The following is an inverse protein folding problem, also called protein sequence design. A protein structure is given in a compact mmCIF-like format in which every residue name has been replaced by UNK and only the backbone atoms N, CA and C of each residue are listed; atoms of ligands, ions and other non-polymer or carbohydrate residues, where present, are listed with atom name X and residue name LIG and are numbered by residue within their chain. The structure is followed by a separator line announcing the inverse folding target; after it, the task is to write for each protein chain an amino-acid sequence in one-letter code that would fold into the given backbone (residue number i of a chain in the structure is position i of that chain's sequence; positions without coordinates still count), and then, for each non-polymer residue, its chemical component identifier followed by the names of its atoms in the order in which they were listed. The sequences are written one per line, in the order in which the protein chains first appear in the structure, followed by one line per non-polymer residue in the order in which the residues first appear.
data_IF_973503568207
#
_entry.id   IF_973503568207
#
_cell.length_a   1.000
_cell.length_b   1.000
_cell.length_c   1.000
_cell.angle_alpha   90.00
_cell.angle_beta   90.00
_cell.angle_gamma   90.00
#
_symmetry.space_group_name_H-M   'P 1'
#
loop_
_entity.id
_entity.type
_entity.pdbx_description
1 polymer ?
#
# COMPACT_ATOMS: atom_id res chain seq x y z
N UNK A 1 11.41 -8.72 -0.87
CA UNK A 1 10.37 -8.74 -0.35
C UNK A 1 9.72 -7.47 -0.80
N UNK A 2 8.72 -6.84 -1.17
CA UNK A 2 8.47 -5.47 -1.66
C UNK A 2 7.98 -4.42 -0.67
N UNK A 3 9.07 -3.49 -0.78
CA UNK A 3 9.16 -2.54 0.76
C UNK A 3 7.45 -1.93 0.94
N UNK A 4 6.98 -2.04 2.26
CA UNK A 4 5.84 -0.79 2.54
C UNK A 4 6.53 0.02 3.10
N UNK A 5 6.31 1.23 2.85
CA UNK A 5 6.26 2.57 3.36
C UNK A 5 5.25 2.86 4.39
N UNK A 6 5.53 3.43 5.68
CA UNK A 6 4.40 4.22 6.39
C UNK A 6 5.10 5.43 6.25
N UNK A 7 4.07 6.30 6.66
CA UNK A 7 3.98 7.58 6.76
C UNK A 7 2.69 7.80 8.15
N UNK A 8 3.33 7.47 9.25
CA UNK A 8 2.78 8.05 10.60
C UNK A 8 2.89 9.34 11.48
N UNK A 9 2.08 9.95 12.13
CA UNK A 9 2.03 11.03 13.04
C UNK A 9 2.13 10.20 14.25
N UNK A 10 1.98 8.91 14.73
CA UNK A 10 2.31 8.18 15.75
C UNK A 10 0.76 8.35 16.66
N UNK A 11 0.10 9.31 16.77
CA UNK A 11 -1.57 9.73 17.19
C UNK A 11 -2.49 8.24 17.67
N UNK A 12 -2.18 7.18 17.20
CA UNK A 12 -3.34 5.88 16.90
C UNK A 12 -2.46 4.71 17.70
N UNK A 13 -1.28 4.71 17.69
CA UNK A 13 -0.37 3.43 18.53
C UNK A 13 -0.86 2.67 17.53
N UNK A 14 -0.98 2.29 16.58
CA UNK A 14 -0.71 1.29 15.44
C UNK A 14 0.81 0.70 15.44
N UNK A 15 0.69 -1.00 15.60
CA UNK A 15 1.88 -1.73 15.44
C UNK A 15 2.01 -1.88 13.90
N UNK A 16 2.53 -0.94 12.92
CA UNK A 16 2.44 -1.13 11.63
C UNK A 16 3.85 -2.38 11.30
N UNK A 17 4.79 -2.88 12.19
CA UNK A 17 5.93 -3.26 11.94
C UNK A 17 5.61 -4.93 12.54
N UNK A 18 4.80 -4.57 13.22
CA UNK A 18 4.43 -6.25 13.30
C UNK A 18 3.25 -6.31 12.80
N UNK A 19 2.62 -5.53 12.39
CA UNK A 19 1.62 -6.08 11.10
C UNK A 19 2.16 -6.37 9.26
N UNK A 20 3.16 -5.32 9.28
CA UNK A 20 3.76 -5.61 8.06
C UNK A 20 4.36 -7.32 8.10
N UNK A 21 5.15 -7.54 9.21
CA UNK A 21 5.86 -8.83 9.76
C UNK A 21 5.00 -9.81 9.49
N UNK A 22 3.73 -9.91 10.07
CA UNK A 22 2.39 -10.64 9.88
C UNK A 22 2.43 -11.07 8.54
N UNK A 23 2.42 -10.14 7.46
CA UNK A 23 1.96 -9.95 5.80
C UNK A 23 3.28 -10.76 5.50
N UNK A 24 4.47 -10.74 5.74
CA UNK A 24 5.80 -10.65 4.98
C UNK A 24 5.83 -12.49 5.23
N UNK A 25 5.10 -13.05 6.87
CA UNK A 25 5.44 -14.38 7.34
C UNK A 25 4.58 -15.18 6.72
N UNK A 26 2.97 -14.43 5.91
CA UNK A 26 2.05 -15.35 5.36
C UNK A 26 2.53 -15.53 3.35
N UNK A 27 3.26 -14.29 3.23
CA UNK A 27 3.58 -14.46 1.79
C UNK A 27 4.84 -15.52 1.96
N UNK A 28 5.06 -15.54 3.42
CA UNK A 28 6.85 -17.16 2.77
C UNK A 28 5.77 -18.09 2.88
N UNK A 29 4.89 -18.57 3.74
CA UNK A 29 4.24 -20.09 3.69
C UNK A 29 3.28 -20.21 2.64
N UNK A 30 2.82 -19.52 1.86
CA UNK A 30 2.31 -19.69 0.30
C UNK A 30 3.23 -19.85 -0.41
N UNK A 31 4.21 -18.94 -0.52
CA UNK A 31 5.36 -19.12 -1.28
C UNK A 31 6.27 -21.04 -1.40
N UNK A 32 6.21 -21.62 0.16
CA UNK A 32 6.16 -22.92 0.20
C UNK A 32 5.95 -23.96 -0.42
N UNK A 33 4.40 -23.70 -0.41
CA UNK A 33 3.50 -24.40 -1.28
C UNK A 33 3.52 -24.40 -2.93
N UNK A 34 4.01 -23.03 -3.70
CA UNK A 34 4.16 -22.45 -4.57
C UNK A 34 5.27 -22.86 -5.42
N UNK A 35 6.92 -23.25 -4.67
CA UNK A 35 7.87 -22.83 -5.23
C UNK A 35 8.47 -24.16 -5.71
N UNK A 36 7.82 -24.35 -6.36
CA UNK A 36 8.06 -25.44 -8.07
C UNK A 36 8.45 -24.04 -8.93
N UNK A 37 9.02 -24.02 -9.53
CA UNK A 37 9.57 -23.34 -10.84
C UNK A 37 8.94 -21.36 -10.36
N UNK A 38 10.63 -20.68 -10.33
CA UNK A 38 11.43 -20.22 -11.68
C UNK A 38 11.90 -18.88 -10.95
N UNK A 39 13.34 -19.50 -10.97
CA UNK A 39 14.14 -18.25 -10.84
C UNK A 39 14.72 -17.30 -11.66
N UNK A 40 14.94 -16.29 -11.68
CA UNK A 40 15.50 -15.31 -12.53
C UNK A 40 14.84 -14.51 -13.21
N UNK A 41 14.98 -13.11 -12.60
CA UNK A 41 15.49 -11.67 -13.33
C UNK A 41 14.76 -10.27 -12.70
N UNK A 42 15.31 -9.73 -12.07
CA UNK A 42 15.35 -8.32 -12.30
C UNK A 42 15.99 -7.26 -11.10
N UNK A 43 17.40 -7.17 -11.26
CA UNK A 43 18.34 -5.85 -10.62
C UNK A 43 17.86 -5.11 -11.73
N UNK A 44 17.57 -3.55 -11.04
CA UNK A 44 18.26 -2.71 -10.21
C UNK A 44 17.81 -1.63 -10.26
N UNK A 45 17.49 -1.02 -9.05
CA UNK A 45 17.84 0.42 -8.61
C UNK A 45 17.63 0.63 -7.13
N UNK A 46 18.66 0.58 -6.61
CA UNK A 46 19.43 1.25 -5.44
C UNK A 46 19.58 2.65 -5.20
N UNK A 47 18.53 3.56 -4.68
CA UNK A 47 19.00 4.77 -4.56
C UNK A 47 17.71 5.56 -3.95
N UNK A 48 17.63 5.99 -2.79
CA UNK A 48 16.78 6.60 -1.57
C UNK A 48 15.56 5.18 -1.20
N UNK A 49 15.79 5.53 -0.12
CA UNK A 49 14.42 4.69 0.62
C UNK A 49 13.05 4.29 -0.02
N UNK A 50 12.77 5.25 -0.94
CA UNK A 50 11.81 5.56 -1.27
C UNK A 50 11.78 4.42 -3.33
N UNK A 51 12.33 4.47 -3.90
CA UNK A 51 12.43 3.49 -5.08
C UNK A 51 12.12 2.87 -5.66
N UNK A 52 12.01 1.50 -3.82
CA UNK A 52 11.77 0.27 -4.23
C UNK A 52 10.61 0.04 -3.74
N UNK A 53 9.25 1.14 -2.61
CA UNK A 53 8.61 0.83 -2.29
C UNK A 53 7.34 0.60 -3.23
N UNK A 54 6.62 -0.44 -2.86
CA UNK A 54 5.47 -0.94 -4.02
C UNK A 54 4.38 -0.39 -3.22
N UNK A 55 4.18 -0.03 -1.97
CA UNK A 55 3.18 -0.04 -1.24
C UNK A 55 3.01 1.33 -0.26
N UNK A 56 2.48 1.65 -0.10
CA UNK A 56 2.71 3.24 0.95
C UNK A 56 1.18 3.51 1.73
N UNK A 57 1.45 3.22 3.15
CA UNK A 57 0.67 4.09 4.18
C UNK A 57 0.63 4.88 4.62
N UNK A 58 -0.65 5.97 4.98
CA UNK A 58 -0.13 7.54 5.25
C UNK A 58 -1.36 7.37 6.39
N UNK A 59 -1.21 7.76 7.39
CA UNK A 59 -2.08 7.14 8.82
C UNK A 59 -1.90 9.03 9.44
N UNK A 60 -2.33 9.65 9.39
CA UNK A 60 -2.73 10.92 9.53
C UNK A 60 -4.12 11.20 10.57
N UNK A 61 -4.13 11.87 11.73
CA UNK A 61 -5.32 12.69 12.51
C UNK A 61 -5.88 13.34 11.46
N UNK A 62 -4.79 14.77 11.08
CA UNK A 62 -5.93 15.81 10.37
C UNK A 62 -6.03 15.30 9.14
N UNK A 63 -6.35 15.34 7.95
CA UNK A 63 -7.47 15.40 7.10
C UNK A 63 -5.83 15.81 5.90
N UNK A 64 -5.93 17.08 6.32
CA UNK A 64 -5.06 17.74 5.39
C UNK A 64 -3.47 17.42 5.43
N UNK A 65 -3.27 16.88 6.27
CA UNK A 65 -2.10 16.37 6.44
C UNK A 65 -1.88 15.12 6.05
N UNK A 66 -2.70 14.49 6.01
CA UNK A 66 -2.93 12.90 5.33
C UNK A 66 -3.03 13.17 3.73
N UNK A 67 -3.88 14.23 3.23
CA UNK A 67 -3.95 14.49 1.67
C UNK A 67 -2.65 15.14 0.93
N UNK A 68 -1.68 16.15 2.07
CA UNK A 68 -0.86 17.00 1.80
C UNK A 68 0.67 15.90 1.59
N UNK A 69 0.82 14.62 2.51
CA UNK A 69 1.64 13.68 2.76
C UNK A 69 1.46 13.22 1.47
N UNK A 70 0.28 12.16 1.20
CA UNK A 70 -0.17 11.71 -0.21
C UNK A 70 0.24 12.25 -1.43
N UNK A 71 0.15 13.16 -1.49
CA UNK A 71 0.41 14.49 -2.25
C UNK A 71 2.01 14.38 -2.96
N UNK A 72 2.82 14.69 -1.53
CA UNK A 72 4.28 14.92 -1.85
C UNK A 72 4.75 13.33 -1.80
N UNK A 73 4.17 12.34 -1.87
CA UNK A 73 4.65 10.66 -2.15
C UNK A 73 4.31 10.82 -3.96
N UNK A 74 3.42 11.42 -4.31
CA UNK A 74 3.04 10.78 -5.46
C UNK A 74 3.74 12.11 -6.39
N UNK A 75 4.44 13.20 -5.95
CA UNK A 75 5.02 14.25 -6.81
C UNK A 75 6.51 13.24 -7.43
N UNK A 76 7.14 12.67 -6.65
CA UNK A 76 7.74 10.90 -6.99
C UNK A 76 7.61 9.82 -7.56
N UNK A 77 6.45 9.50 -7.10
CA UNK A 77 5.69 7.88 -7.42
C UNK A 77 4.28 8.27 -8.05
N UNK A 78 3.97 8.59 -8.92
CA UNK A 78 2.88 8.76 -9.20
C UNK A 78 1.54 7.66 -9.57
N UNK A 79 2.39 6.53 -9.23
CA UNK A 79 1.37 5.48 -9.42
C UNK A 79 1.16 4.48 -8.52
N UNK A 80 1.99 5.17 -7.47
CA UNK A 80 2.32 4.17 -5.90
C UNK A 80 0.78 4.07 -5.69
N UNK A 81 0.46 2.89 -5.18
CA UNK A 81 -1.04 2.21 -4.17
C UNK A 81 -0.45 3.19 -2.56
N UNK A 82 -2.29 4.39 -2.58
CA UNK A 82 -1.96 4.78 -1.20
C UNK A 82 -2.84 4.21 -0.40
N UNK A 83 -3.10 4.08 0.72
CA UNK A 83 -3.80 3.24 1.92
C UNK A 83 -3.67 4.80 2.64
N UNK A 84 -5.03 5.40 2.91
CA UNK A 84 -4.83 6.75 3.43
C UNK A 84 -5.80 6.25 4.52
N UNK A 85 -5.34 6.13 5.78
CA UNK A 85 -6.28 6.58 7.51
C UNK A 85 -6.40 7.51 7.77
N UNK A 86 -7.30 7.92 8.21
CA UNK A 86 -7.76 9.44 8.86
C UNK A 86 -9.16 9.80 9.31
N UNK A 87 -9.39 10.77 10.44
CA UNK A 87 -10.53 11.17 11.20
C UNK A 87 -11.46 12.21 10.58
N UNK A 88 -11.77 11.41 8.95
CA UNK A 88 -12.34 12.23 8.23
C UNK A 88 -14.25 12.24 8.89
N UNK A 89 -14.39 13.38 9.13
CA UNK A 89 -16.09 13.80 9.79
C UNK A 89 -16.50 13.62 7.79
N UNK A 90 -18.00 13.06 8.06
CA UNK A 90 -18.46 12.23 7.16
C UNK A 90 -19.03 13.01 5.53
N UNK A 91 -19.26 14.28 6.17
CA UNK A 91 -19.59 14.72 5.19
C UNK A 91 -18.71 15.69 3.72
N UNK A 92 -17.03 15.67 4.37
CA UNK A 92 -16.22 15.86 3.78
C UNK A 92 -15.08 14.96 3.12
N UNK A 93 -15.33 13.68 3.60
CA UNK A 93 -14.76 12.54 2.63
C UNK A 93 -14.14 12.09 1.27
N UNK A 94 -15.18 11.64 0.49
CA UNK A 94 -15.09 12.40 -1.20
C UNK A 94 -14.41 13.67 -1.57
N UNK A 95 -14.64 14.83 -0.77
CA UNK A 95 -13.90 16.39 -1.41
C UNK A 95 -11.86 15.56 -1.45
N UNK A 96 -11.65 15.34 -0.05
CA UNK A 96 -10.38 15.09 0.21
C UNK A 96 -9.82 14.24 -0.31
N UNK A 97 -10.28 12.97 -0.98
CA UNK A 97 -10.41 11.73 -1.66
C UNK A 97 -9.42 12.57 -3.31
N UNK A 98 -10.59 13.69 -3.71
CA UNK A 98 -10.64 13.99 -4.52
C UNK A 98 -9.51 15.28 -4.85
N UNK A 99 -8.93 15.93 -3.45
CA UNK A 99 -7.32 16.26 -3.35
C UNK A 99 -5.95 15.60 -3.53
N UNK A 100 -6.49 14.13 -3.54
CA UNK A 100 -5.21 13.84 -3.42
C UNK A 100 -5.15 13.19 -5.35
N UNK A 101 -3.93 13.99 -6.00
CA UNK A 101 -3.72 13.92 -7.07
C UNK A 101 -2.93 12.13 -7.28
N UNK A 102 -2.27 12.20 -8.79
CA UNK A 102 -1.68 11.03 -9.06
C UNK A 102 -2.68 9.74 -9.73
N UNK A 103 -2.08 8.76 -11.03
CA UNK A 103 -3.30 7.65 -11.32
C UNK A 103 -3.10 6.48 -10.34
N UNK A 104 -2.14 6.70 -9.18
CA UNK A 104 -2.51 5.30 -8.21
C UNK A 104 -3.80 4.79 -7.60
N UNK A 105 -3.99 4.07 -7.29
CA UNK A 105 -5.29 3.23 -6.67
C UNK A 105 -4.57 3.90 -5.50
N UNK A 106 -5.82 4.26 -4.78
CA UNK A 106 -5.86 5.19 -3.15
C UNK A 106 -7.15 4.70 -2.81
N UNK A 107 -6.74 3.87 -1.73
CA UNK A 107 -7.70 3.69 -0.69
C UNK A 107 -7.48 4.37 0.44
N UNK A 108 -9.31 4.74 0.95
CA UNK A 108 -9.17 5.02 2.48
C UNK A 108 -10.01 4.55 3.39
N UNK A 109 -9.38 4.64 4.46
CA UNK A 109 -10.12 4.13 5.81
C UNK A 109 -10.14 5.00 6.32
N UNK A 110 -10.82 5.08 7.23
CA UNK A 110 -11.71 5.60 8.81
C UNK A 110 -11.16 4.88 9.63
N UNK A 111 -10.47 6.15 10.61
CA UNK A 111 -10.25 5.72 11.60
C UNK A 111 -11.51 5.31 12.64
N UNK A 112 -11.40 4.45 13.64
CA UNK A 112 -12.70 4.19 14.58
C UNK A 112 -11.91 3.57 15.83
N UNK A 113 -12.09 4.58 16.62
CA UNK A 113 -11.20 4.08 18.09
C UNK A 113 -11.55 3.53 18.89
N UNK A 114 -13.00 2.89 18.53
CA UNK A 114 -14.12 1.88 19.00
C UNK A 114 -13.46 0.53 18.73
N UNK A 115 -13.03 0.60 17.45
CA UNK A 115 -12.92 -0.54 16.30
C UNK A 115 -11.45 -1.03 15.78
N UNK A 116 -10.65 -0.64 16.62
CA UNK A 116 -8.96 -0.68 16.15
C UNK A 116 -8.82 -2.40 15.62
N UNK A 117 -9.41 -3.44 15.73
CA UNK A 117 -9.10 -4.56 15.00
C UNK A 117 -9.53 -4.69 13.63
N UNK A 118 -10.76 -3.74 13.44
CA UNK A 118 -11.29 -3.84 12.24
C UNK A 118 -10.20 -2.90 11.03
N UNK A 119 -9.80 -2.11 11.98
CA UNK A 119 -8.87 -1.77 11.27
C UNK A 119 -7.37 -2.25 10.58
N UNK A 120 -6.93 -2.97 11.76
CA UNK A 120 -5.71 -3.87 10.65
C UNK A 120 -6.32 -4.90 9.82
N UNK A 121 -7.70 -4.92 10.45
CA UNK A 121 -7.82 -6.68 9.02
C UNK A 121 -8.03 -5.76 7.89
N UNK A 122 -8.34 -4.32 7.90
CA UNK A 122 -8.59 -3.88 6.73
C UNK A 122 -7.54 -3.83 5.83
N UNK A 123 -6.61 -2.85 6.77
CA UNK A 123 -5.18 -3.20 6.51
C UNK A 123 -4.30 -4.71 5.68
N UNK A 124 -4.78 -5.39 5.96
CA UNK A 124 -4.05 -6.99 5.84
C UNK A 124 -4.62 -7.14 4.60
N UNK A 125 -6.30 -6.94 4.86
CA UNK A 125 -6.79 -7.55 3.43
C UNK A 125 -6.64 -6.43 2.08
N UNK A 126 -6.26 -5.75 2.16
CA UNK A 126 -5.69 -4.58 1.14
C UNK A 126 -4.68 -4.99 0.60
N UNK A 127 -3.59 -4.95 1.63
CA UNK A 127 -1.98 -5.81 1.28
C UNK A 127 -2.05 -6.87 0.35
N UNK A 128 -2.94 -7.52 1.31
CA UNK A 128 -2.73 -9.11 0.22
C UNK A 128 -4.06 -8.78 -1.29
N UNK A 129 -4.78 -8.04 -1.14
CA UNK A 129 -4.99 -7.96 -2.19
C UNK A 129 -4.46 -7.28 -4.00
N UNK A 130 -3.19 -6.74 -3.26
CA UNK A 130 -2.11 -6.43 -3.99
C UNK A 130 -1.42 -7.19 -4.06
N UNK A 131 -0.76 -8.11 -3.30
CA UNK A 131 0.24 -9.52 -3.16
C UNK A 131 -0.17 -10.41 -4.10
N UNK A 132 -1.67 -10.49 -4.55
CA UNK A 132 -2.23 -11.55 -5.09
C UNK A 132 -2.29 -11.01 -6.29
N UNK A 133 -2.84 -9.84 -6.73
CA UNK A 133 -3.11 -9.28 -8.36
C UNK A 133 -1.40 -9.00 -9.28
N UNK A 134 -0.60 -8.71 -8.26
CA UNK A 134 0.93 -9.09 -9.22
C UNK A 134 1.36 -10.59 -9.84
N UNK A 135 0.51 -11.34 -8.67
CA UNK A 135 0.61 -12.50 -9.14
C UNK A 135 0.07 -13.11 -10.61
N UNK A 136 -1.46 -12.74 -10.39
CA UNK A 136 -1.98 -13.09 -11.78
C UNK A 136 -2.07 -12.27 -13.08
N UNK A 137 -0.58 -11.27 -12.88
CA UNK A 137 -0.61 -10.41 -14.57
C UNK A 137 0.21 -10.69 -14.92
N UNK A 138 0.00 -11.73 -16.05
CA UNK A 138 0.53 -12.44 -16.72
C UNK A 138 0.74 -11.33 -17.90
N UNK A 139 2.00 -10.98 -18.58
CA UNK A 139 2.38 -10.03 -19.67
C UNK A 139 1.62 -10.59 -21.02
N UNK A 140 0.69 -10.18 -21.80
CA UNK A 140 0.00 -10.53 -22.66
C UNK A 140 1.49 -9.94 -23.54
N UNK A 141 2.21 -10.85 -23.66
CA UNK A 141 2.85 -11.08 -24.82
C UNK A 141 2.17 -11.93 -26.16
N UNK A 142 1.06 -11.72 -26.60
CA UNK A 142 0.85 -11.53 -28.17
C UNK A 142 1.36 -10.72 -29.68
N UNK A 143 2.83 -11.83 -29.17
CA UNK A 143 3.55 -11.60 -30.90
C UNK A 143 2.45 -11.61 -32.08
N UNK A 144 2.73 -10.42 -32.35
CA UNK A 144 1.30 -10.64 -33.75
C UNK A 144 3.01 -10.52 -34.99
N UNK A 145 3.26 -12.15 -35.51
CA UNK A 145 4.10 -12.10 -36.15
C UNK A 145 3.29 -12.12 -37.71
N UNK A 146 3.68 -11.23 -38.34
CA UNK A 146 3.16 -11.17 -39.81
C UNK A 146 3.66 -12.25 -40.65
#
# INVERSE_FOLDING_TARGET
MEPITVLSDGSRGIDYDYIIELLNEWITDEQRESAVKTEKNEESMAGSGWGTARYCIVDYKDARQAVSASNAIRAFVPKIPLLVITDFQSLIRKRHLQHITGTGLTKMILWQEKEPERLIIEIQRWLYYFAYKTKTALPSTQSMRR
#
